data_IF_903169193292
#
_entry.id   IF_903169193292
#
_cell.length_a   1.000
_cell.length_b   1.000
_cell.length_c   1.000
_cell.angle_alpha   90.00
_cell.angle_beta   90.00
_cell.angle_gamma   90.00
#
_symmetry.space_group_name_H-M   'P 1'
#
loop_
_entity.id
_entity.type
_entity.pdbx_description
1 polymer ?
#
# COMPACT_ATOMS: atom_id res chain seq x y z
N UNK A 1 -20.29 -66.33 -13.11
CA UNK A 1 -19.06 -65.60 -13.04
C UNK A 1 -18.63 -64.60 -13.72
N UNK A 2 -19.58 -63.47 -14.16
CA UNK A 2 -20.01 -61.92 -14.67
C UNK A 2 -19.75 -60.81 -13.34
N UNK A 3 -20.43 -61.55 -12.76
CA UNK A 3 -20.44 -60.59 -11.38
C UNK A 3 -19.41 -60.15 -10.45
N UNK A 4 -18.57 -61.45 -10.68
CA UNK A 4 -17.01 -61.23 -9.54
C UNK A 4 -15.87 -60.85 -10.62
N UNK A 5 -16.39 -60.17 -12.07
CA UNK A 5 -15.49 -59.72 -12.68
C UNK A 5 -15.90 -57.97 -12.65
N UNK A 6 -17.03 -57.31 -12.25
CA UNK A 6 -17.87 -56.19 -12.22
C UNK A 6 -17.18 -55.80 -10.93
N UNK A 7 -17.28 -56.52 -9.50
CA UNK A 7 -16.37 -56.13 -8.41
C UNK A 7 -15.22 -56.32 -8.26
N UNK A 8 -14.52 -56.96 -9.26
CA UNK A 8 -13.14 -56.27 -9.12
C UNK A 8 -12.88 -55.00 -10.15
N UNK A 9 -13.68 -54.64 -10.92
CA UNK A 9 -13.22 -53.45 -11.69
C UNK A 9 -13.93 -52.74 -10.84
N UNK A 10 -14.95 -52.20 -10.27
CA UNK A 10 -15.34 -51.26 -9.14
C UNK A 10 -14.70 -50.88 -7.97
N UNK A 11 -13.63 -52.40 -7.48
CA UNK A 11 -12.46 -52.01 -6.37
C UNK A 11 -11.47 -51.23 -6.79
N UNK A 12 -10.68 -51.76 -8.25
CA UNK A 12 -9.74 -51.09 -8.73
C UNK A 12 -10.14 -50.00 -8.98
N UNK A 13 -11.00 -49.60 -9.25
CA UNK A 13 -11.52 -47.81 -9.64
C UNK A 13 -11.26 -47.30 -8.46
N UNK A 14 -12.14 -47.82 -7.05
CA UNK A 14 -12.26 -47.39 -6.22
C UNK A 14 -10.90 -46.94 -5.33
N UNK A 15 -9.96 -48.24 -5.28
CA UNK A 15 -8.27 -48.32 -5.07
C UNK A 15 -7.94 -47.23 -5.52
N UNK A 16 -7.95 -47.02 -7.00
CA UNK A 16 -7.15 -45.65 -7.93
C UNK A 16 -7.65 -44.58 -7.37
N UNK A 17 -9.39 -44.49 -6.98
CA UNK A 17 -9.59 -43.13 -6.88
C UNK A 17 -9.36 -42.29 -5.58
N UNK A 18 -9.25 -43.59 -4.56
CA UNK A 18 -8.55 -43.36 -3.51
C UNK A 18 -6.92 -42.88 -3.50
N UNK A 19 -6.50 -43.59 -3.96
CA UNK A 19 -4.96 -43.21 -4.14
C UNK A 19 -4.68 -41.59 -4.95
N UNK A 20 -5.66 -41.52 -6.07
CA UNK A 20 -5.68 -40.13 -6.24
C UNK A 20 -6.21 -39.02 -5.07
N UNK A 21 -6.83 -39.04 -4.50
CA UNK A 21 -7.58 -38.17 -3.57
C UNK A 21 -6.64 -38.17 -2.09
N UNK A 22 -5.51 -39.46 -1.98
CA UNK A 22 -4.57 -39.13 -1.09
C UNK A 22 -3.21 -38.42 -1.73
N UNK A 23 -3.11 -38.54 -2.89
CA UNK A 23 -2.16 -37.46 -3.68
C UNK A 23 -2.17 -36.63 -3.69
N UNK A 24 -3.50 -36.46 -4.02
CA UNK A 24 -4.12 -34.79 -4.16
C UNK A 24 -4.02 -34.41 -2.59
N UNK A 25 -4.03 -34.84 -1.72
CA UNK A 25 -4.05 -34.49 -0.42
C UNK A 25 -2.78 -34.26 -0.28
N UNK A 26 -2.08 -35.00 -0.33
CA UNK A 26 0.04 -34.64 -0.03
C UNK A 26 -0.20 -33.46 -1.00
N UNK A 27 -0.23 -33.62 -2.20
CA UNK A 27 0.12 -32.27 -3.03
C UNK A 27 -0.55 -31.15 -2.79
N UNK A 28 -1.84 -30.71 -2.35
CA UNK A 28 -2.87 -29.52 -2.77
C UNK A 28 -3.04 -29.01 -0.99
N UNK A 29 -2.59 -30.05 -0.15
CA UNK A 29 -2.78 -29.61 1.36
C UNK A 29 -1.60 -29.18 2.19
N UNK A 30 -1.17 -28.63 3.19
CA UNK A 30 -0.14 -28.43 4.39
C UNK A 30 -0.33 -28.08 5.26
N UNK A 31 -0.20 -27.99 6.18
CA UNK A 31 -0.24 -27.91 8.20
C UNK A 31 0.11 -26.33 7.68
N UNK A 32 -0.53 -25.90 8.73
CA UNK A 32 0.37 -24.40 9.02
C UNK A 32 1.63 -24.49 9.78
N UNK A 33 2.42 -23.70 9.35
CA UNK A 33 3.75 -23.70 9.82
C UNK A 33 3.61 -22.15 11.03
N UNK A 34 3.99 -22.96 11.95
CA UNK A 34 4.12 -22.19 13.40
C UNK A 34 5.87 -21.97 13.53
N UNK A 35 6.54 -22.20 12.86
CA UNK A 35 8.02 -22.23 13.15
C UNK A 35 8.56 -20.64 13.41
N UNK A 36 8.93 -20.30 14.62
CA UNK A 36 9.10 -19.08 15.00
C UNK A 36 10.07 -18.19 13.78
N UNK A 37 9.86 -17.02 13.41
CA UNK A 37 10.42 -16.15 12.41
C UNK A 37 11.79 -15.96 12.49
N UNK A 38 12.44 -15.87 13.30
CA UNK A 38 14.17 -16.28 13.58
C UNK A 38 14.61 -16.84 14.01
N UNK A 39 13.86 -18.32 13.48
CA UNK A 39 14.65 -19.57 13.53
C UNK A 39 14.79 -19.73 11.88
N UNK A 40 13.85 -18.93 10.73
CA UNK A 40 13.68 -19.30 9.41
C UNK A 40 14.99 -18.43 8.68
N UNK A 41 14.87 -19.34 7.80
CA UNK A 41 16.11 -18.95 6.30
C UNK A 41 15.93 -17.61 5.68
N UNK A 42 14.08 -17.01 5.45
CA UNK A 42 13.92 -15.80 4.99
C UNK A 42 14.54 -14.50 5.68
N UNK A 43 14.15 -15.27 7.41
CA UNK A 43 14.64 -13.91 8.24
C UNK A 43 15.88 -13.81 8.39
N UNK A 44 16.93 -14.66 8.59
CA UNK A 44 18.26 -14.49 8.29
C UNK A 44 18.76 -13.90 7.40
N UNK A 45 18.20 -14.31 5.89
CA UNK A 45 18.54 -13.33 4.34
C UNK A 45 18.41 -11.51 4.60
N UNK A 46 17.10 -11.84 5.49
CA UNK A 46 16.86 -10.58 4.98
C UNK A 46 17.54 -9.45 6.35
N UNK A 47 17.64 -10.05 7.61
CA UNK A 47 18.62 -9.58 7.99
C UNK A 47 19.81 -8.96 8.46
N UNK A 48 20.08 -9.79 7.07
CA UNK A 48 21.92 -9.89 6.64
C UNK A 48 21.86 -8.13 5.56
N UNK A 49 20.71 -8.76 4.89
CA UNK A 49 20.45 -7.14 3.68
C UNK A 49 20.39 -6.08 4.41
N UNK A 50 19.37 -6.16 5.46
CA UNK A 50 18.96 -4.59 6.52
C UNK A 50 20.10 -4.67 7.07
N UNK A 51 21.29 -5.28 7.28
CA UNK A 51 22.63 -4.52 8.22
C UNK A 51 23.54 -4.20 7.35
N UNK A 52 23.75 -4.88 5.86
CA UNK A 52 24.32 -4.30 4.75
C UNK A 52 23.66 -2.85 4.73
N UNK A 53 22.75 -3.13 4.36
CA UNK A 53 22.14 -1.41 3.41
C UNK A 53 22.08 -0.59 5.16
N UNK A 54 22.25 -0.88 6.55
CA UNK A 54 22.12 0.20 7.55
C UNK A 54 23.49 0.59 7.31
N UNK A 55 24.33 -0.28 7.36
CA UNK A 55 26.21 -0.04 7.01
C UNK A 55 26.74 1.20 5.88
N UNK A 56 25.59 0.68 4.86
CA UNK A 56 26.47 1.40 3.51
C UNK A 56 25.04 2.62 3.15
N UNK A 57 24.66 3.02 4.46
CA UNK A 57 23.44 4.33 4.54
C UNK A 57 24.51 5.04 4.59
N UNK A 58 24.17 6.56 3.68
CA UNK A 58 24.95 7.76 4.33
C UNK A 58 24.14 8.92 4.61
N UNK A 59 24.62 9.84 4.99
CA UNK A 59 23.60 11.11 5.88
C UNK A 59 24.17 12.04 4.29
N UNK A 60 22.96 13.28 3.93
CA UNK A 60 23.66 13.94 3.13
C UNK A 60 22.67 15.35 3.38
N UNK A 61 23.79 16.57 3.98
CA UNK A 61 22.98 17.40 4.28
C UNK A 61 23.62 18.82 3.09
N UNK A 62 21.99 19.40 2.78
CA UNK A 62 22.43 20.80 1.95
C UNK A 62 21.14 21.01 1.58
N UNK A 63 20.79 21.80 0.93
CA UNK A 63 19.48 22.46 0.52
C UNK A 63 18.64 21.44 -0.02
N UNK A 64 17.74 21.46 0.11
CA UNK A 64 16.47 20.85 -0.14
C UNK A 64 16.14 21.23 -1.48
N UNK A 65 16.19 20.00 -2.78
CA UNK A 65 15.43 20.78 -3.88
C UNK A 65 13.90 20.03 -3.90
N UNK A 66 12.95 20.77 -4.27
CA UNK A 66 11.98 20.20 -4.43
C UNK A 66 11.20 19.89 -5.77
N UNK A 67 10.43 19.31 -6.97
CA UNK A 67 9.82 19.57 -7.93
C UNK A 67 8.38 18.19 -7.96
N UNK A 68 7.33 18.82 -8.37
CA UNK A 68 6.28 18.60 -8.11
C UNK A 68 5.57 18.21 -9.62
N UNK A 69 4.61 17.46 -9.52
CA UNK A 69 3.48 16.76 -10.61
C UNK A 69 2.76 16.12 -10.53
N UNK A 70 1.19 16.51 -11.28
CA UNK A 70 0.15 15.59 -11.10
C UNK A 70 -0.36 15.28 -12.32
N UNK A 71 -0.76 14.02 -12.51
CA UNK A 71 -1.46 13.39 -14.07
C UNK A 71 -2.34 13.47 -13.45
N UNK A 72 -3.37 12.82 -14.12
CA UNK A 72 -4.96 12.41 -14.78
C UNK A 72 -4.90 11.00 -15.27
N UNK A 73 -5.03 10.27 -14.20
CA UNK A 73 -5.17 8.53 -14.39
C UNK A 73 -6.75 7.89 -14.47
N UNK A 74 -7.78 9.07 -14.91
CA UNK A 74 -9.07 8.40 -14.90
C UNK A 74 -9.66 8.05 -16.30
N UNK A 75 -9.54 6.59 -16.51
CA UNK A 75 -9.96 6.07 -17.28
C UNK A 75 -11.44 6.44 -18.12
N UNK A 76 -11.34 6.86 -19.06
CA UNK A 76 -13.06 7.06 -20.00
C UNK A 76 -13.27 5.85 -20.43
N UNK A 77 -14.62 5.31 -20.07
CA UNK A 77 -15.53 3.99 -20.84
C UNK A 77 -15.77 4.62 -21.98
N UNK A 78 -16.19 3.58 -22.82
CA UNK A 78 -16.00 4.43 -24.44
C UNK A 78 -16.87 2.51 -24.85
N UNK A 79 -18.21 3.06 -25.82
CA UNK A 79 -19.14 1.78 -26.01
C UNK A 79 -18.21 0.66 -26.94
N UNK A 80 -17.28 1.73 -27.96
CA UNK A 80 -16.54 0.94 -28.94
C UNK A 80 -15.39 1.74 -29.90
N UNK A 81 -14.29 0.89 -29.73
CA UNK A 81 -13.36 1.20 -30.37
C UNK A 81 -12.21 1.84 -29.38
N UNK A 82 -12.41 0.68 -28.44
CA UNK A 82 -11.09 1.41 -27.94
C UNK A 82 -9.76 2.32 -27.97
N UNK A 83 -8.79 2.99 -27.11
CA UNK A 83 -8.00 3.64 -28.03
C UNK A 83 -6.97 3.44 -25.92
N UNK A 84 -6.36 2.08 -25.62
CA UNK A 84 -5.66 2.52 -24.56
C UNK A 84 -4.71 3.51 -24.45
N UNK A 85 -3.90 3.77 -25.37
CA UNK A 85 -3.00 4.79 -25.54
C UNK A 85 -3.61 6.30 -25.05
N UNK A 86 -5.13 6.75 -25.40
CA UNK A 86 -5.77 7.86 -24.91
C UNK A 86 -6.58 7.59 -23.44
N UNK A 87 -5.93 6.56 -22.98
CA UNK A 87 -6.80 6.16 -21.68
C UNK A 87 -8.51 5.96 -22.26
N UNK A 88 -8.70 5.30 -22.87
CA UNK A 88 -10.09 5.02 -23.46
C UNK A 88 -10.37 3.68 -23.86
N UNK A 89 -11.29 2.84 -22.92
CA UNK A 89 -11.37 1.57 -22.23
C UNK A 89 -12.90 1.37 -22.87
N UNK A 90 -13.18 -0.12 -23.29
CA UNK A 90 -14.53 -0.52 -22.96
C UNK A 90 -14.89 -0.91 -21.81
N UNK A 91 -14.43 -1.50 -20.69
CA UNK A 91 -15.11 -1.66 -19.66
C UNK A 91 -13.86 -1.68 -18.54
N UNK A 92 -13.79 -0.98 -17.10
CA UNK A 92 -12.62 -1.25 -16.11
C UNK A 92 -13.59 -1.79 -14.89
N UNK A 93 -12.92 -2.65 -14.42
CA UNK A 93 -13.71 -3.17 -13.05
C UNK A 93 -13.05 -2.47 -11.67
N UNK A 94 -13.84 -1.74 -11.00
CA UNK A 94 -13.26 -0.76 -9.70
C UNK A 94 -12.59 -1.87 -8.87
N UNK A 95 -11.22 -1.71 -8.42
CA UNK A 95 -10.49 -2.38 -7.56
C UNK A 95 -11.39 -2.39 -5.90
N UNK A 96 -10.82 -3.28 -5.35
CA UNK A 96 -10.57 -3.58 -3.99
C UNK A 96 -12.02 -3.98 -3.19
N UNK A 97 -13.15 -3.76 -3.90
CA UNK A 97 -14.38 -4.93 -3.40
C UNK A 97 -14.37 -5.98 -4.41
N UNK A 98 -14.26 -7.03 -3.79
CA UNK A 98 -14.28 -8.11 -4.75
C UNK A 98 -15.34 -8.07 -5.85
N UNK A 99 -16.63 -7.79 -5.17
CA UNK A 99 -17.96 -7.51 -5.90
C UNK A 99 -18.17 -6.60 -6.19
N UNK A 100 -16.87 -5.77 -6.80
CA UNK A 100 -17.05 -3.98 -7.15
C UNK A 100 -17.87 -3.89 -8.44
N UNK A 101 -18.48 -3.22 -9.05
CA UNK A 101 -18.76 -2.63 -9.96
C UNK A 101 -17.61 -2.45 -10.98
N UNK A 102 -18.51 -2.49 -12.68
CA UNK A 102 -17.62 -2.11 -14.08
C UNK A 102 -18.11 -0.75 -13.80
N UNK A 103 -17.08 0.01 -14.17
CA UNK A 103 -17.55 1.67 -14.01
C UNK A 103 -18.06 2.32 -15.22
N UNK A 104 -19.36 2.75 -14.95
CA UNK A 104 -19.93 3.71 -16.03
C UNK A 104 -20.18 5.13 -16.02
N UNK A 105 -19.18 5.99 -15.14
CA UNK A 105 -18.74 7.13 -14.85
C UNK A 105 -17.82 7.56 -13.88
N UNK A 106 -17.87 8.65 -14.14
CA UNK A 106 -16.38 9.34 -13.10
C UNK A 106 -17.52 10.05 -12.07
N UNK A 107 -17.47 10.18 -10.80
CA UNK A 107 -18.03 10.92 -9.97
C UNK A 107 -17.28 12.15 -9.47
N UNK A 108 -15.81 11.70 -9.56
CA UNK A 108 -14.11 12.50 -9.31
C UNK A 108 -13.50 12.32 -9.78
N UNK A 109 -12.36 12.84 -10.75
CA UNK A 109 -11.11 12.33 -11.05
C UNK A 109 -10.05 11.72 -10.58
N UNK A 110 -9.31 10.60 -10.91
CA UNK A 110 -8.53 9.86 -10.43
C UNK A 110 -7.27 10.78 -10.64
N UNK A 111 -6.13 11.13 -9.66
CA UNK A 111 -4.53 11.58 -10.22
C UNK A 111 -3.45 10.49 -9.76
N UNK A 112 -2.35 10.53 -10.18
CA UNK A 112 -1.12 10.36 -9.91
C UNK A 112 -0.37 11.52 -9.16
N UNK A 113 0.10 11.55 -8.33
CA UNK A 113 0.84 12.76 -8.13
C UNK A 113 1.99 12.67 -7.55
N UNK A 114 3.34 13.52 -7.61
CA UNK A 114 4.56 12.90 -6.84
C UNK A 114 5.13 14.16 -6.69
N UNK A 115 6.24 14.05 -5.39
CA UNK A 115 7.24 14.98 -5.37
C UNK A 115 8.52 14.36 -5.27
N UNK A 116 9.35 15.01 -5.99
CA UNK A 116 10.41 14.53 -6.08
C UNK A 116 11.68 15.98 -5.21
N UNK A 117 12.29 15.03 -4.29
CA UNK A 117 12.82 15.42 -3.50
C UNK A 117 14.48 15.25 -3.57
N UNK A 118 15.44 16.25 -3.04
CA UNK A 118 17.08 16.19 -4.15
C UNK A 118 17.88 16.88 -2.49
N UNK A 119 18.88 16.23 -1.82
CA UNK A 119 19.70 16.94 -1.30
C UNK A 119 20.62 16.39 -1.87
N UNK A 120 21.88 17.26 -1.84
CA UNK A 120 23.25 16.87 -2.62
C UNK A 120 22.79 16.45 -4.03
N UNK A 121 23.08 15.02 -4.08
CA UNK A 121 23.31 14.16 -4.99
C UNK A 121 21.87 13.32 -5.24
N UNK A 122 21.30 12.64 -3.65
CA UNK A 122 20.42 11.88 -2.82
C UNK A 122 19.49 12.71 -3.85
N UNK A 123 17.87 11.84 -4.26
CA UNK A 123 16.98 11.94 -5.14
C UNK A 123 15.84 10.83 -4.82
N UNK A 124 15.00 11.02 -3.81
CA UNK A 124 13.99 10.45 -3.20
C UNK A 124 12.81 10.73 -4.44
N UNK A 125 11.69 9.90 -4.14
CA UNK A 125 10.43 10.89 -5.25
C UNK A 125 9.08 9.89 -4.37
N UNK A 126 8.39 10.67 -3.71
CA UNK A 126 7.02 9.87 -3.31
C UNK A 126 6.49 10.16 -4.29
N UNK A 127 5.33 8.87 -4.51
CA UNK A 127 4.57 8.82 -5.48
C UNK A 127 3.30 8.37 -4.78
N UNK A 128 2.11 9.07 -4.69
CA UNK A 128 1.46 8.76 -4.59
C UNK A 128 -0.26 8.70 -6.00
N UNK A 129 -1.20 7.93 -5.88
CA UNK A 129 -2.27 7.86 -6.63
C UNK A 129 -3.92 7.23 -6.17
N UNK A 130 -4.77 8.08 -6.52
CA UNK A 130 -6.22 7.45 -6.40
C UNK A 130 -5.96 6.41 -6.77
N UNK A 131 -5.90 5.17 -6.37
CA UNK A 131 -5.73 3.48 -6.38
C UNK A 131 -5.93 3.17 -4.97
N UNK A 132 -6.41 1.90 -5.13
CA UNK A 132 -6.44 0.63 -4.53
C UNK A 132 -5.02 0.36 -3.16
N UNK A 133 -4.07 0.09 -4.37
CA UNK A 133 -2.92 -0.01 -4.01
C UNK A 133 -2.22 -0.02 -5.06
N UNK A 134 -0.92 0.24 -5.07
CA UNK A 134 0.16 -0.34 -6.81
C UNK A 134 0.42 -1.37 -7.02
N UNK A 135 -0.14 -1.79 -8.35
CA UNK A 135 -0.41 -3.10 -8.84
C UNK A 135 1.25 -3.46 -9.05
N UNK A 136 1.63 -4.58 -8.48
CA UNK A 136 3.34 -4.94 -8.99
C UNK A 136 3.42 -4.66 -10.36
N UNK A 137 2.85 -5.30 -11.29
CA UNK A 137 2.50 -5.01 -12.73
C UNK A 137 2.87 -3.69 -13.21
N UNK A 138 2.43 -2.93 -12.58
CA UNK A 138 2.38 -1.35 -13.19
C UNK A 138 3.60 -1.14 -12.85
N UNK A 139 4.29 -1.04 -11.38
CA UNK A 139 5.56 -0.89 -10.85
C UNK A 139 6.90 -1.26 -11.86
N UNK A 140 6.43 -2.71 -11.99
CA UNK A 140 8.06 -3.57 -12.77
C UNK A 140 7.90 -2.66 -13.91
N UNK A 141 6.95 -2.28 -14.77
CA UNK A 141 7.03 -1.30 -16.12
C UNK A 141 7.40 -0.15 -16.08
N UNK A 142 7.21 0.35 -14.54
CA UNK A 142 7.38 2.23 -14.48
C UNK A 142 8.99 2.03 -14.26
N UNK A 143 9.73 0.82 -13.58
CA UNK A 143 10.90 0.22 -13.04
C UNK A 143 11.36 0.25 -14.71
N UNK A 144 11.48 -0.12 -15.42
CA UNK A 144 11.76 -0.16 -16.84
C UNK A 144 11.60 1.24 -17.39
N UNK A 145 10.94 1.63 -17.55
CA UNK A 145 10.89 3.13 -17.86
C UNK A 145 11.13 3.81 -17.61
N UNK A 146 11.60 3.81 -16.51
CA UNK A 146 12.54 5.13 -15.65
C UNK A 146 13.88 4.77 -15.28
N UNK A 147 14.29 3.68 -15.52
CA UNK A 147 15.92 2.85 -15.41
C UNK A 147 17.00 3.65 -15.21
N UNK A 148 17.17 4.97 -16.79
CA UNK A 148 17.78 5.46 -16.87
C UNK A 148 17.81 7.15 -16.28
N UNK A 149 17.20 7.08 -15.53
CA UNK A 149 16.77 8.53 -14.64
C UNK A 149 17.32 8.65 -13.11
N UNK A 150 16.43 7.44 -12.61
CA UNK A 150 16.29 7.20 -11.15
C UNK A 150 16.11 5.37 -10.77
N UNK A 151 16.53 4.60 -9.86
CA UNK A 151 16.62 3.14 -9.17
C UNK A 151 14.92 3.34 -8.61
N UNK A 152 15.07 1.61 -8.71
CA UNK A 152 13.60 1.59 -7.82
C UNK A 152 13.71 1.84 -6.34
N UNK A 153 14.81 1.69 -5.76
CA UNK A 153 15.11 2.18 -4.64
C UNK A 153 14.78 3.60 -3.89
N UNK A 154 15.29 4.48 -5.18
CA UNK A 154 14.54 5.98 -4.91
C UNK A 154 13.02 6.55 -5.05
N UNK A 155 12.27 5.58 -5.84
CA UNK A 155 10.98 5.53 -6.01
C UNK A 155 10.12 5.10 -4.26
N UNK A 156 9.54 6.22 -3.85
CA UNK A 156 8.84 5.47 -2.99
C UNK A 156 7.15 5.41 -3.10
N UNK A 157 6.48 4.77 -3.39
CA UNK A 157 5.41 4.54 -4.00
C UNK A 157 4.07 4.27 -2.54
N UNK A 158 2.76 5.00 -3.40
CA UNK A 158 1.97 4.90 -1.78
C UNK A 158 0.21 5.05 -3.04
N UNK A 159 -0.76 3.99 -2.08
CA UNK A 159 -1.90 4.65 -2.45
C UNK A 159 -2.90 5.52 -1.40
N UNK A 160 -4.14 6.49 -2.15
CA UNK A 160 -4.94 6.76 -1.35
C UNK A 160 -5.73 5.72 -0.71
N UNK A 161 -5.70 4.26 -1.23
CA UNK A 161 -6.78 3.01 -0.82
C UNK A 161 -8.08 3.48 -1.11
N UNK A 162 -7.98 4.08 -1.94
CA UNK A 162 -10.20 4.22 -2.35
C UNK A 162 -10.39 2.82 -3.27
N UNK A 163 -11.64 2.19 -2.90
CA UNK A 163 -11.81 1.21 -3.62
C UNK A 163 -13.05 1.59 -4.54
N UNK A 164 -13.08 2.69 -4.98
CA UNK A 164 -13.68 3.43 -6.44
C UNK A 164 -12.20 3.69 -7.80
N UNK A 165 -11.50 2.81 -7.58
CA UNK A 165 -10.52 3.24 -8.70
C UNK A 165 -10.05 2.17 -9.84
N UNK A 166 -9.37 1.90 -10.34
CA UNK A 166 -8.70 1.52 -11.71
C UNK A 166 -8.06 0.38 -10.89
N UNK A 167 -8.56 -0.90 -11.60
CA UNK A 167 -8.31 -2.34 -11.97
C UNK A 167 -8.11 -2.84 -13.22
N UNK A 168 -8.60 -3.95 -13.16
CA UNK A 168 -8.01 -5.07 -14.21
C UNK A 168 -6.14 -5.08 -14.42
N UNK A 169 -5.67 -4.66 -13.42
CA UNK A 169 -3.22 -4.71 -13.42
C UNK A 169 -3.53 -5.84 -12.94
N UNK A 170 -4.41 -6.72 -12.15
CA UNK A 170 -3.97 -7.79 -11.27
C UNK A 170 -3.75 -8.93 -12.10
N UNK A 171 -2.65 -10.34 -12.21
CA UNK A 171 -3.10 -11.57 -13.35
C UNK A 171 -3.71 -12.34 -12.48
N UNK A 172 -4.17 -13.35 -13.15
CA UNK A 172 -4.98 -14.74 -11.51
C UNK A 172 -6.01 -14.59 -11.21
N UNK A 173 -6.59 -16.28 -10.92
CA UNK A 173 -7.69 -15.61 -10.29
C UNK A 173 -7.99 -15.03 -9.11
N UNK A 174 -6.97 -14.38 -8.12
CA UNK A 174 -7.01 -13.94 -7.02
C UNK A 174 -6.96 -12.40 -7.54
N UNK A 175 -6.50 -11.63 -8.51
CA UNK A 175 -6.33 -10.58 -9.53
C UNK A 175 -7.55 -10.21 -9.98
N UNK A 176 -8.21 -11.41 -10.69
CA UNK A 176 -9.68 -11.24 -11.51
C UNK A 176 -10.49 -10.59 -10.35
N UNK A 177 -10.32 -11.28 -9.18
CA UNK A 177 -11.46 -11.18 -8.12
C UNK A 177 -11.32 -10.11 -7.12
N UNK A 178 -10.13 -9.28 -6.94
CA UNK A 178 -10.26 -8.40 -6.51
C UNK A 178 -10.35 -6.75 -7.68
N UNK A 179 -10.11 -6.99 -8.95
CA UNK A 179 -10.03 -5.81 -9.97
C UNK A 179 -10.83 -6.02 -11.15
N UNK A 180 -10.95 -7.61 -11.46
CA UNK A 180 -11.42 -8.24 -12.63
C UNK A 180 -10.72 -8.51 -13.83
N UNK A 181 -10.75 -8.65 -14.60
CA UNK A 181 -9.60 -9.85 -15.45
C UNK A 181 -9.39 -8.79 -16.40
N UNK A 182 -7.81 -9.30 -16.48
CA UNK A 182 -6.29 -9.17 -16.28
C UNK A 182 -6.43 -8.24 -17.74
N UNK A 183 -6.25 -6.73 -18.07
CA UNK A 183 -5.91 -6.38 -19.17
C UNK A 183 -4.63 -5.23 -19.38
N UNK A 184 -3.25 -6.38 -19.68
CA UNK A 184 -2.22 -5.51 -20.17
C UNK A 184 -2.15 -4.35 -20.48
N UNK A 185 -2.97 -3.64 -21.64
CA UNK A 185 -2.94 -2.37 -22.08
C UNK A 185 -3.54 -1.21 -20.73
N UNK A 186 -4.33 -1.59 -19.94
CA UNK A 186 -4.54 -0.61 -18.20
C UNK A 186 -3.20 -1.17 -17.98
N UNK A 187 -2.59 -1.99 -17.84
CA UNK A 187 -1.07 -1.86 -16.99
C UNK A 187 0.21 -0.99 -18.05
N UNK A 188 -0.12 -0.90 -19.31
CA UNK A 188 0.34 -0.23 -20.10
C UNK A 188 0.41 1.32 -20.03
N UNK A 189 -0.73 1.81 -19.76
CA UNK A 189 -1.13 2.82 -19.86
C UNK A 189 -1.19 3.88 -18.60
N UNK A 190 -1.54 3.09 -17.90
CA UNK A 190 -1.20 3.39 -15.71
C UNK A 190 0.63 3.59 -16.01
N UNK A 191 1.46 2.81 -16.68
CA UNK A 191 2.34 2.69 -16.31
C UNK A 191 3.24 3.85 -17.09
N UNK A 192 2.41 4.21 -17.88
CA UNK A 192 3.26 5.36 -19.20
C UNK A 192 2.44 6.79 -18.37
N UNK A 193 1.29 6.64 -17.39
CA UNK A 193 0.80 7.61 -16.44
C UNK A 193 1.98 8.07 -15.31
N UNK A 194 2.35 7.09 -14.77
CA UNK A 194 3.66 6.95 -13.81
C UNK A 194 5.03 7.41 -14.32
N UNK A 195 4.94 6.70 -15.65
CA UNK A 195 6.17 7.70 -15.64
C UNK A 195 6.77 9.14 -16.17
N UNK A 196 4.91 9.35 -16.67
CA UNK A 196 5.06 11.10 -17.09
C UNK A 196 5.35 11.92 -15.34
N UNK A 197 4.26 11.42 -14.32
CA UNK A 197 4.33 11.78 -13.10
C UNK A 197 5.63 12.21 -12.55
N UNK A 198 6.54 10.91 -12.42
CA UNK A 198 7.50 10.89 -12.25
C UNK A 198 8.94 12.05 -13.13
N UNK A 199 8.93 11.70 -14.37
CA UNK A 199 9.69 12.76 -15.03
C UNK A 199 9.32 14.36 -14.86
N UNK A 200 7.91 14.47 -14.94
CA UNK A 200 7.16 16.39 -14.41
C UNK A 200 8.52 16.08 -13.33
N UNK A 201 7.83 15.54 -12.04
CA UNK A 201 8.13 16.03 -10.93
C UNK A 201 9.68 16.48 -11.11
N UNK A 202 11.13 15.17 -11.32
CA UNK A 202 11.96 15.26 -11.63
C UNK A 202 12.44 16.66 -12.22
N UNK A 203 11.59 17.33 -13.47
CA UNK A 203 12.19 18.16 -14.16
C UNK A 203 11.74 19.33 -13.37
N UNK A 204 10.90 19.57 -12.82
CA UNK A 204 9.92 20.93 -11.67
C UNK A 204 11.27 21.07 -10.32
N UNK A 205 11.73 20.10 -10.55
CA UNK A 205 13.04 20.72 -9.17
C UNK A 205 13.12 21.69 -9.11
N UNK A 206 13.15 22.79 -7.78
CA UNK A 206 13.74 24.01 -7.49
C UNK A 206 14.26 24.18 -5.86
N UNK A 207 15.04 25.06 -5.71
CA UNK A 207 15.11 24.92 -4.17
C UNK A 207 14.17 25.60 -3.26
N UNK A 208 13.52 24.54 -2.30
CA UNK A 208 12.98 24.25 -1.61
C UNK A 208 12.85 24.48 0.12
N UNK A 209 12.01 24.64 0.82
CA UNK A 209 11.71 23.99 2.04
C UNK A 209 10.82 23.16 2.54
N UNK A 210 11.07 22.36 3.53
CA UNK A 210 10.19 21.46 4.45
C UNK A 210 9.63 21.47 5.89
N UNK A 211 8.52 21.29 6.03
CA UNK A 211 7.92 21.17 7.37
C UNK A 211 7.20 19.85 7.74
N UNK A 212 6.85 18.98 8.62
CA UNK A 212 6.76 18.09 9.07
C UNK A 212 5.70 18.32 10.58
N UNK A 213 4.60 17.72 10.97
CA UNK A 213 3.61 18.04 11.90
C UNK A 213 2.24 17.37 11.74
N UNK A 214 1.32 17.35 13.13
CA UNK A 214 0.14 16.18 13.17
C UNK A 214 -0.74 16.85 14.31
N UNK A 215 -1.35 16.31 14.05
CA UNK A 215 -3.03 16.62 14.56
C UNK A 215 -3.75 15.34 14.78
N UNK A 216 -4.26 15.10 16.31
CA UNK A 216 -5.36 14.18 16.23
C UNK A 216 -6.48 13.91 15.91
N UNK A 217 -7.00 13.42 15.50
CA UNK A 217 -8.78 13.82 14.74
C UNK A 217 -9.64 12.27 14.92
N UNK A 218 -9.72 11.67 16.24
CA UNK A 218 -9.71 10.17 16.72
C UNK A 218 -11.43 10.63 16.27
N UNK A 219 -12.34 11.28 16.03
CA UNK A 219 -13.64 11.56 15.50
C UNK A 219 -14.08 10.91 13.73
N UNK A 220 -12.86 10.46 13.20
CA UNK A 220 -12.90 10.38 11.70
C UNK A 220 -11.99 8.56 11.81
N UNK A 221 -12.06 8.26 12.44
CA UNK A 221 -11.27 7.03 12.28
C UNK A 221 -12.00 5.71 13.87
N UNK A 222 -12.15 4.46 13.35
CA UNK A 222 -12.26 3.46 14.41
C UNK A 222 -11.53 1.88 13.90
N UNK A 223 -11.47 1.30 15.43
CA UNK A 223 -10.95 -0.09 14.85
C UNK A 223 -11.98 -0.70 14.17
N UNK A 224 -11.71 -1.62 13.73
CA UNK A 224 -12.88 -2.51 12.75
C UNK A 224 -12.69 -4.03 12.88
N UNK A 225 -11.43 -4.56 13.78
CA UNK A 225 -11.39 -5.47 14.07
C UNK A 225 -12.14 -6.18 15.47
N UNK A 226 -11.75 -5.17 16.39
CA UNK A 226 -11.78 -5.44 17.65
C UNK A 226 -13.08 -4.25 18.41
N UNK A 227 -13.58 -3.59 17.58
CA UNK A 227 -14.21 -1.97 17.61
C UNK A 227 -14.03 -1.02 18.82
N UNK A 228 -15.05 -0.82 19.38
CA UNK A 228 -14.87 0.12 20.54
C UNK A 228 -13.78 -0.02 21.47
N UNK A 229 -13.23 -1.31 21.66
CA UNK A 229 -12.15 -1.39 22.91
C UNK A 229 -10.42 -1.44 21.98
N UNK A 230 -10.82 -1.04 20.58
CA UNK A 230 -9.46 -1.29 20.02
C UNK A 230 -8.92 0.04 19.96
N UNK A 231 -7.59 0.15 19.97
CA UNK A 231 -6.62 2.00 19.97
C UNK A 231 -6.75 1.96 18.67
N UNK A 232 -6.90 3.52 18.76
CA UNK A 232 -7.18 4.46 17.83
C UNK A 232 -5.93 5.03 16.40
N UNK A 233 -5.53 5.08 15.66
CA UNK A 233 -4.25 5.49 14.70
C UNK A 233 -5.10 6.86 14.50
N UNK A 234 -4.89 8.00 15.04
CA UNK A 234 -5.85 8.82 14.57
C UNK A 234 -5.20 10.30 14.40
N UNK A 235 -4.21 9.88 14.38
CA UNK A 235 -2.89 10.94 14.01
C UNK A 235 -3.32 11.34 12.45
N UNK A 236 -3.67 12.35 11.82
CA UNK A 236 -3.18 13.07 10.43
C UNK A 236 -1.83 13.63 10.81
N UNK A 237 -0.77 12.87 9.84
CA UNK A 237 0.54 13.46 9.65
C UNK A 237 0.27 14.23 8.55
N UNK A 238 1.04 15.46 7.95
CA UNK A 238 1.44 16.51 7.26
C UNK A 238 2.88 16.42 6.46
N UNK A 239 3.00 16.37 5.47
CA UNK A 239 4.33 16.06 5.47
C UNK A 239 4.09 17.76 4.17
N UNK A 240 4.85 18.72 4.11
CA UNK A 240 4.36 20.09 3.51
C UNK A 240 6.20 20.37 3.14
N UNK A 241 6.04 20.93 1.99
CA UNK A 241 7.05 21.24 0.90
C UNK A 241 6.89 22.40 0.22
N UNK A 242 7.29 23.51 0.19
CA UNK A 242 7.38 25.21 -0.09
C UNK A 242 8.46 25.17 -0.92
N UNK A 243 8.07 25.52 -2.55
CA UNK A 243 9.03 25.91 -3.47
C UNK A 243 9.86 27.02 -3.27
N UNK A 244 10.81 27.42 -3.19
CA UNK A 244 11.12 29.08 -3.22
C UNK A 244 10.41 30.05 -4.75
N UNK A 245 10.04 30.83 -4.16
CA UNK A 245 8.99 31.27 -5.19
C UNK A 245 8.16 30.56 -6.26
N UNK A 246 7.93 29.37 -6.17
CA UNK A 246 7.02 28.28 -6.64
C UNK A 246 5.56 28.14 -6.22
N UNK A 247 5.77 26.46 -6.29
CA UNK A 247 4.48 26.10 -5.52
C UNK A 247 4.40 25.50 -4.36
N UNK A 248 3.60 25.53 -3.41
CA UNK A 248 3.52 24.16 -2.44
C UNK A 248 2.59 23.17 -2.24
N UNK A 249 3.66 22.52 -1.73
CA UNK A 249 2.74 20.98 -1.74
C UNK A 249 2.81 20.18 -0.34
N UNK A 250 1.61 19.38 -0.21
CA UNK A 250 1.40 19.02 1.21
C UNK A 250 0.95 17.55 0.54
N UNK A 251 1.35 16.30 1.44
CA UNK A 251 1.21 15.06 1.95
C UNK A 251 0.12 15.02 2.70
N UNK A 252 -0.74 14.64 2.93
CA UNK A 252 -1.30 13.99 4.05
C UNK A 252 -1.31 12.51 4.81
N UNK A 253 -1.47 11.97 5.67
CA UNK A 253 -1.24 10.41 5.70
C UNK A 253 -2.17 10.52 7.46
N UNK A 254 -3.09 9.61 6.92
CA UNK A 254 -4.22 9.06 7.73
C UNK A 254 -4.41 7.30 7.64
N UNK A 255 -5.34 7.17 9.02
CA UNK A 255 -5.72 5.68 8.84
C UNK A 255 -6.39 5.11 8.97
N UNK A 256 -7.62 5.76 8.47
CA UNK A 256 -8.71 5.52 8.22
C UNK A 256 -8.84 4.73 6.63
N UNK A 257 -9.17 3.36 6.56
CA UNK A 257 -9.53 2.57 5.33
C UNK A 257 -10.84 3.86 4.68
N UNK A 258 -10.55 4.11 3.05
CA UNK A 258 -11.14 4.81 2.32
C UNK A 258 -12.27 3.98 1.03
N UNK A 259 -12.77 3.27 2.14
CA UNK A 259 -14.51 2.63 1.99
C UNK A 259 -14.92 3.36 1.93
N UNK A 260 -15.78 4.77 2.69
CA UNK A 260 -17.15 5.76 2.80
C UNK A 260 -17.53 5.42 1.32
N UNK A 261 -17.24 4.99 0.11
CA UNK A 261 -17.78 4.47 -0.89
C UNK A 261 -18.22 3.09 -1.33
N UNK A 262 -19.46 2.64 -0.92
CA UNK A 262 -19.37 0.75 -0.54
C UNK A 262 -19.88 0.65 -2.20
N UNK A 263 -20.07 -0.49 -2.50
CA UNK A 263 -20.20 -1.98 -3.59
C UNK A 263 -21.19 -1.34 -4.60
N UNK A 264 -21.80 -0.31 -4.11
CA UNK A 264 -23.01 0.24 -4.51
C UNK A 264 -22.80 1.34 -5.62
N UNK A 265 -21.78 1.63 -5.52
CA UNK A 265 -21.33 2.79 -6.54
C UNK A 265 -20.70 1.97 -7.91
N UNK A 266 -21.13 2.66 -9.18
CA UNK A 266 -20.73 2.10 -10.28
C UNK A 266 -19.82 3.65 -10.84
N UNK A 267 -19.02 4.59 -10.03
CA UNK A 267 -18.39 5.87 -11.06
C UNK A 267 -16.87 5.55 -10.34
N UNK A 268 -16.04 6.09 -11.15
CA UNK A 268 -14.91 6.52 -10.37
C UNK A 268 -15.05 7.34 -9.19
N UNK A 269 -13.91 7.75 -8.44
CA UNK A 269 -13.85 8.67 -6.90
C UNK A 269 -12.90 8.18 -6.25
N UNK A 270 -12.22 9.46 -5.81
CA UNK A 270 -10.82 9.12 -5.00
C UNK A 270 -11.32 9.29 -3.53
N UNK A 271 -12.79 8.62 -2.83
CA UNK A 271 -12.70 8.54 -1.95
C UNK A 271 -13.24 9.99 -1.06
N UNK A 272 -12.87 9.71 0.61
CA UNK A 272 -12.43 10.88 0.68
C UNK A 272 -11.24 11.64 1.08
N UNK A 273 -9.86 10.58 0.73
CA UNK A 273 -8.75 11.10 0.32
C UNK A 273 -8.82 12.23 -1.07
N UNK A 274 -9.79 12.12 -1.97
CA UNK A 274 -10.05 13.10 -2.98
C UNK A 274 -10.49 13.62 -3.07
N UNK A 275 -11.50 13.99 -1.73
CA UNK A 275 -12.51 15.69 -1.01
C UNK A 275 -11.00 16.12 -0.35
N UNK A 276 -10.06 15.44 0.71
CA UNK A 276 -9.28 16.15 1.41
C UNK A 276 -8.47 17.24 0.56
N UNK A 277 -8.02 16.09 -0.65
CA UNK A 277 -6.99 17.28 -1.57
C UNK A 277 -7.50 17.79 -2.35
N UNK A 278 -8.71 17.92 -3.00
CA UNK A 278 -9.43 19.07 -3.47
C UNK A 278 -9.59 20.01 -2.49
N UNK A 279 -9.75 20.49 -1.67
CA UNK A 279 -10.32 21.10 -0.66
C UNK A 279 -9.19 21.70 -0.30
N UNK A 280 -7.79 21.31 0.23
CA UNK A 280 -6.58 21.90 0.05
C UNK A 280 -6.05 22.46 -0.79
N UNK A 281 -6.17 21.83 -1.84
CA UNK A 281 -6.23 22.27 -3.52
C UNK A 281 -6.63 23.92 -3.75
N UNK A 282 -7.55 23.98 -3.28
CA UNK A 282 -9.07 25.06 -3.58
C UNK A 282 -8.19 26.09 -2.44
N UNK A 283 -8.13 25.92 -1.30
CA UNK A 283 -7.80 26.76 -0.27
C UNK A 283 -6.44 27.25 0.40
N UNK A 284 -5.27 26.28 0.35
CA UNK A 284 -3.93 26.33 1.15
C UNK A 284 -2.92 26.24 0.17
N UNK A 285 -3.16 25.02 -0.76
CA UNK A 285 -1.23 24.49 -1.17
C UNK A 285 -2.24 24.43 -2.95
N UNK A 286 -0.99 24.21 -3.65
CA UNK A 286 -1.14 24.20 -5.54
C UNK A 286 -1.46 22.99 -5.46
N UNK A 287 -0.63 21.68 -4.48
CA UNK A 287 -0.81 20.32 -4.83
C UNK A 287 -0.78 19.90 -3.73
N UNK A 288 -2.01 18.74 -3.14
CA UNK A 288 -2.32 17.69 -2.36
C UNK A 288 -2.56 16.66 -2.85
N UNK A 289 -1.14 15.67 -1.72
CA UNK A 289 -1.12 14.31 -2.01
C UNK A 289 -2.02 13.84 -0.67
N UNK A 290 -2.31 12.34 -0.57
CA UNK A 290 -2.64 12.06 0.58
C UNK A 290 -2.10 10.30 0.31
N UNK A 291 -1.59 9.67 1.55
CA UNK A 291 -1.07 8.46 1.50
C UNK A 291 -1.49 7.67 2.35
N UNK A 292 -2.37 6.28 2.36
CA UNK A 292 -3.21 5.91 3.30
C UNK A 292 -1.77 4.93 4.51
N UNK A 293 -1.88 5.99 5.48
CA UNK A 293 -1.44 5.11 7.03
C UNK A 293 -1.24 3.69 6.87
N UNK A 294 -1.15 3.83 8.27
CA UNK A 294 -2.05 1.87 8.77
C UNK A 294 -3.10 1.92 8.85
N UNK A 295 -3.60 1.64 7.94
CA UNK A 295 -5.64 0.86 7.67
C UNK A 295 -5.76 0.01 7.77
N UNK A 296 -4.85 -1.41 8.17
CA UNK A 296 -4.87 -2.60 8.08
C UNK A 296 -6.05 -2.95 9.31
N UNK A 297 -6.21 -2.66 10.36
CA UNK A 297 -7.13 -2.58 11.44
C UNK A 297 -8.69 -1.48 11.66
N UNK A 298 -8.08 -0.69 10.84
CA UNK A 298 -8.73 0.63 10.67
C UNK A 298 -9.56 0.90 10.02
N UNK A 299 -10.71 1.45 10.26
CA UNK A 299 -12.13 2.11 9.51
C UNK A 299 -12.55 3.72 9.70
N UNK A 300 -13.08 4.25 8.57
CA UNK A 300 -13.79 5.66 8.38
C UNK A 300 -14.67 5.52 9.85
N UNK A 301 -14.81 6.85 9.76
CA UNK A 301 -16.24 7.40 10.99
C UNK A 301 -16.20 9.22 10.63
N UNK A 302 -17.47 9.22 10.61
CA UNK A 302 -18.13 10.57 10.50
C UNK A 302 -19.25 10.08 10.01
N UNK A 303 -20.28 11.80 9.73
CA UNK A 303 -21.42 11.78 9.42
C UNK A 303 -21.84 11.87 7.75
N UNK A 304 -22.85 11.70 7.70
CA UNK A 304 -23.59 11.31 6.47
C UNK A 304 -23.79 10.27 5.94
N UNK A 305 -24.22 10.02 4.41
CA UNK A 305 -24.06 8.78 3.62
C UNK A 305 -23.07 9.10 2.52
N UNK A 306 -23.11 7.99 1.87
CA UNK A 306 -22.53 7.90 0.14
C UNK A 306 -21.57 9.05 0.19
N UNK A 307 -21.66 9.79 -0.95
CA UNK A 307 -20.55 10.92 -1.05
C UNK A 307 -20.72 11.73 -0.31
N UNK A 308 -21.57 12.20 0.41
CA UNK A 308 -21.59 13.45 1.75
C UNK A 308 -20.77 12.91 2.69
N UNK A 309 -20.74 11.55 3.30
CA UNK A 309 -19.72 10.82 3.87
C UNK A 309 -18.37 10.96 3.85
N UNK A 310 -18.36 10.72 2.74
CA UNK A 310 -16.58 11.07 1.61
C UNK A 310 -16.45 12.25 2.14
N UNK A 311 -17.48 13.30 1.63
CA UNK A 311 -17.29 14.69 1.38
C UNK A 311 -16.69 15.60 2.59
N UNK A 312 -17.82 14.70 4.17
CA UNK A 312 -17.71 14.86 5.50
C UNK A 312 -16.07 14.91 5.98
N UNK A 313 -15.82 13.54 5.81
CA UNK A 313 -14.73 12.88 6.23
C UNK A 313 -13.25 13.95 5.29
N UNK A 314 -13.52 13.80 3.91
CA UNK A 314 -12.37 14.58 3.17
C UNK A 314 -11.75 15.87 4.13
N UNK A 315 -13.66 17.08 4.16
CA UNK A 315 -12.95 18.39 4.07
C UNK A 315 -12.52 18.53 5.85
N UNK A 316 -13.38 18.24 6.88
CA UNK A 316 -13.07 18.31 7.97
C UNK A 316 -10.94 17.78 8.20
N UNK A 317 -11.09 16.88 7.13
CA UNK A 317 -9.24 16.39 7.61
C UNK A 317 -8.56 17.29 7.06
N UNK A 318 -8.95 18.19 5.77
CA UNK A 318 -8.47 19.19 5.07
C UNK A 318 -8.62 20.74 6.01
N UNK A 319 -9.34 20.57 6.77
CA UNK A 319 -9.58 22.20 7.50
C UNK A 319 -8.87 21.47 9.10
N UNK A 320 -8.84 20.58 9.62
CA UNK A 320 -7.66 20.04 10.51
C UNK A 320 -6.19 20.37 10.26
N UNK A 321 -5.73 20.11 8.63
CA UNK A 321 -4.84 20.28 7.93
C UNK A 321 -4.14 21.60 7.56
N UNK A 322 -5.20 22.61 7.58
CA UNK A 322 -4.67 24.00 7.66
C UNK A 322 -4.84 24.92 8.77
N UNK A 323 -4.86 24.29 9.65
CA UNK A 323 -4.97 24.70 11.16
C UNK A 323 -3.16 24.38 11.58
N UNK A 324 -2.77 23.47 11.09
CA UNK A 324 -1.57 23.36 10.85
C UNK A 324 -0.48 23.66 9.90
N UNK A 325 -1.07 24.03 8.87
CA UNK A 325 0.05 24.12 7.68
C UNK A 325 -0.14 25.81 8.24
N UNK A 326 -0.28 26.71 8.95
CA UNK A 326 -0.18 27.97 9.48
C UNK A 326 0.82 27.92 10.26
N UNK A 327 1.04 26.61 11.20
CA UNK A 327 2.06 27.05 12.65
C UNK A 327 3.14 26.15 12.30
N UNK A 328 3.68 25.85 10.88
CA UNK A 328 4.99 25.11 11.03
C UNK A 328 5.50 25.78 10.85
N UNK A 329 6.99 24.89 11.20
CA UNK A 329 8.36 26.04 10.52
C UNK A 329 9.26 25.09 9.65
N UNK A 330 9.45 25.89 8.88
CA UNK A 330 10.25 25.20 7.44
C UNK A 330 11.77 25.22 7.55
N UNK A 331 12.49 24.02 7.28
CA UNK A 331 13.71 24.24 7.32
C UNK A 331 13.83 24.13 5.23
N UNK A 332 15.33 24.97 5.06
CA UNK A 332 15.64 24.92 3.88
C UNK A 332 17.04 23.94 3.78
N UNK A 333 17.30 24.03 4.65
CA UNK A 333 18.55 23.12 5.27
C UNK A 333 18.01 21.77 5.62
N UNK A 334 18.77 20.55 5.34
CA UNK A 334 18.19 19.28 5.61
C UNK A 334 19.47 18.57 5.49
N UNK A 335 19.14 17.53 6.74
CA UNK A 335 19.62 16.52 6.43
C UNK A 335 18.82 14.82 6.08
N UNK A 336 19.35 14.13 4.97
CA UNK A 336 18.49 13.33 4.24
C UNK A 336 19.14 11.71 4.38
N UNK A 337 18.80 10.97 4.81
CA UNK A 337 19.18 9.39 4.89
C UNK A 337 17.93 8.25 4.43
N UNK A 338 18.43 8.18 3.09
CA UNK A 338 17.25 6.96 2.98
C UNK A 338 17.92 5.86 3.10
N UNK A 339 17.06 4.48 2.90
CA UNK A 339 17.52 3.08 3.27
C UNK A 339 15.93 2.23 2.57
N UNK A 340 16.89 1.40 1.68
CA UNK A 340 15.51 0.35 1.55
C UNK A 340 16.82 -1.24 0.94
N UNK A 341 15.22 -1.52 1.48
CA UNK A 341 16.04 -3.26 2.08
C UNK A 341 14.67 -4.22 1.23
N UNK A 342 15.23 -4.63 0.26
CA UNK A 342 14.51 -6.36 -0.46
C UNK A 342 14.13 -7.01 0.87
N UNK A 343 13.14 -7.72 0.62
CA UNK A 343 12.29 -8.89 1.75
C UNK A 343 12.69 -9.95 0.96
N UNK A 344 12.55 -10.89 1.95
CA UNK A 344 12.42 -12.47 1.90
C UNK A 344 11.32 -12.77 2.24
N UNK A 345 9.97 -13.21 1.68
CA UNK A 345 9.07 -13.52 2.11
C UNK A 345 8.82 -14.92 2.48
N UNK A 346 7.78 -15.26 3.47
CA UNK A 346 8.05 -17.10 3.83
C UNK A 346 6.96 -17.21 2.52
N UNK A 347 7.05 -19.15 2.84
CA UNK A 347 6.36 -19.73 2.16
C UNK A 347 4.39 -19.34 1.79
N UNK A 348 3.85 -18.99 1.16
CA UNK A 348 2.34 -18.88 1.63
C UNK A 348 1.56 -19.73 2.12
N UNK A 349 0.94 -18.78 2.82
CA UNK A 349 -0.37 -19.96 3.76
C UNK A 349 -1.65 -19.50 3.58
N UNK A 350 -2.32 -18.85 2.74
CA UNK A 350 -3.23 -18.52 2.55
C UNK A 350 -4.10 -19.80 1.91
N UNK A 351 -5.42 -19.85 1.67
CA UNK A 351 -6.62 -20.56 1.44
C UNK A 351 -6.76 -21.49 3.40
N UNK A 352 -7.32 -21.16 3.56
CA UNK A 352 -7.35 -21.97 5.09
C UNK A 352 -8.29 -23.31 4.62
N UNK A 353 -8.22 -24.30 5.03
CA UNK A 353 -9.12 -25.46 5.20
C UNK A 353 -10.23 -25.59 6.47
N UNK A 354 -8.83 -25.54 7.31
CA UNK A 354 -9.54 -25.23 8.66
C UNK A 354 -8.24 -24.55 9.58
N UNK A 355 -8.23 -24.42 11.08
CA UNK A 355 -7.02 -24.12 11.46
C UNK A 355 -5.48 -24.10 11.65
N UNK A 356 -6.04 -25.71 11.10
CA UNK A 356 -4.33 -26.23 11.53
C UNK A 356 -4.30 -26.50 9.89
N UNK A 357 -5.07 -26.48 9.02
CA UNK A 357 -4.70 -26.91 7.36
C UNK A 357 -5.31 -25.63 6.41
N UNK A 358 -4.15 -25.67 5.08
CA UNK A 358 -4.78 -24.77 4.10
C UNK A 358 -3.80 -25.43 2.34
N UNK A 359 -4.38 -25.00 1.80
CA UNK A 359 -3.64 -25.13 0.44
C UNK A 359 -2.24 -25.14 0.44
N UNK A 360 -1.12 -26.24 -0.09
CA UNK A 360 -0.15 -26.15 0.28
C UNK A 360 0.00 -24.70 -1.15
N UNK A 361 1.51 -24.39 -0.61
CA UNK A 361 2.27 -23.50 -1.65
C UNK A 361 2.39 -23.32 -2.58
N UNK A 362 2.54 -24.51 -3.42
CA UNK A 362 2.13 -24.87 -4.80
C UNK A 362 0.89 -24.84 -5.41
N UNK A 363 -0.04 -25.63 -4.72
CA UNK A 363 -1.37 -25.27 -4.97
C UNK A 363 -2.01 -23.70 -4.98
N UNK A 364 -1.89 -23.01 -3.90
CA UNK A 364 -2.17 -21.71 -3.80
C UNK A 364 -1.17 -20.65 -4.44
N UNK A 365 0.27 -21.29 -5.38
CA UNK A 365 0.39 -20.38 -6.15
C UNK A 365 0.04 -20.19 -7.78
N UNK A 366 -0.65 -21.46 -7.46
CA UNK A 366 -1.64 -21.33 -8.75
C UNK A 366 -2.85 -20.28 -8.46
N UNK A 367 -3.35 -20.12 -7.55
CA UNK A 367 -4.10 -18.93 -7.74
C UNK A 367 -3.71 -17.38 -7.39
N UNK A 368 -2.73 -17.23 -6.38
CA UNK A 368 -1.72 -15.61 -6.08
C UNK A 368 -0.25 -15.80 -7.26
N UNK A 369 -0.58 -15.09 -8.15
CA UNK A 369 1.45 -15.38 -8.58
C UNK A 369 1.95 -14.90 -7.42
N UNK A 370 3.52 -15.72 -7.42
CA UNK A 370 4.54 -15.37 -6.34
C UNK A 370 4.95 -13.68 -6.83
N UNK A 371 4.91 -13.39 -5.63
CA UNK A 371 4.97 -12.03 -6.05
C UNK A 371 7.13 -11.85 -6.30
N UNK A 372 7.44 -10.52 -7.08
CA UNK A 372 8.86 -10.09 -7.07
C UNK A 372 9.10 -9.75 -5.20
N UNK A 373 10.72 -10.19 -4.88
CA UNK A 373 10.27 -9.36 -3.63
C UNK A 373 10.64 -8.43 -3.53
N UNK A 374 9.82 -7.82 -2.60
CA UNK A 374 9.37 -6.53 -1.93
C UNK A 374 9.99 -6.00 -1.34
N UNK A 375 10.15 -4.16 -1.26
CA UNK A 375 11.28 -3.72 -1.02
C UNK A 375 10.33 -2.89 0.49
N UNK A 376 10.64 -3.02 1.68
CA UNK A 376 10.53 -2.36 2.98
C UNK A 376 11.68 -0.87 2.70
N UNK A 377 10.99 0.47 2.62
CA UNK A 377 12.06 1.75 2.15
C UNK A 377 11.43 2.69 3.42
N UNK A 378 12.49 3.78 4.01
CA UNK A 378 12.36 4.57 4.68
C UNK A 378 13.64 5.61 4.49
N UNK A 379 13.01 6.89 5.06
CA UNK A 379 14.08 7.68 5.18
C UNK A 379 13.87 8.57 6.36
N UNK A 380 15.26 9.30 7.05
CA UNK A 380 14.82 10.03 7.69
C UNK A 380 15.36 11.49 7.06
N UNK A 381 14.60 12.63 7.18
CA UNK A 381 14.59 14.15 6.82
C UNK A 381 14.44 14.86 8.29
N UNK A 382 16.02 15.60 8.41
CA UNK A 382 16.04 16.21 9.67
C UNK A 382 15.52 15.25 10.57
N UNK A 383 14.02 15.95 11.61
CA UNK A 383 13.72 15.00 12.78
C UNK A 383 12.37 14.32 12.23
N UNK A 384 12.25 13.75 11.00
CA UNK A 384 10.94 13.04 10.50
C UNK A 384 11.77 11.83 9.67
N UNK A 385 10.80 11.09 10.14
CA UNK A 385 11.34 9.31 9.85
C UNK A 385 9.83 9.04 9.12
N UNK A 386 10.15 8.49 7.45
CA UNK A 386 9.29 7.94 7.04
C UNK A 386 9.53 6.47 6.81
N UNK A 387 8.69 5.56 6.97
CA UNK A 387 8.23 4.04 6.55
C UNK A 387 7.46 3.74 5.92
N UNK A 388 7.72 3.17 4.11
CA UNK A 388 7.05 3.29 3.61
C UNK A 388 6.97 1.50 3.47
N UNK A 389 5.42 0.67 3.40
CA UNK A 389 5.19 -0.65 3.49
C UNK A 389 4.73 -1.01 2.13
N UNK A 390 4.94 -2.57 2.07
CA UNK A 390 4.61 -3.41 0.87
C UNK A 390 3.24 -3.73 0.94
N UNK A 391 2.30 -3.65 2.25
CA UNK A 391 1.51 -4.51 2.94
C UNK A 391 0.95 -3.42 3.67
N UNK A 392 -0.74 -3.73 3.79
CA UNK A 392 -1.77 -3.30 4.57
C UNK A 392 -1.18 -3.65 6.18
N UNK A 393 -0.64 -2.75 6.77
CA UNK A 393 -0.46 -2.99 8.07
C UNK A 393 -1.40 -2.65 9.28
N UNK A 394 -1.90 -3.38 10.34
CA UNK A 394 -2.59 -2.62 11.46
C UNK A 394 -2.31 -1.44 11.84
N UNK A 395 -3.33 -0.93 12.36
CA UNK A 395 -3.31 0.72 13.10
C UNK A 395 -2.59 0.56 14.39
N UNK A 396 -2.65 -0.43 15.38
CA UNK A 396 -2.29 -0.88 16.33
C UNK A 396 -1.10 -1.10 16.56
N UNK A 397 -0.21 -1.75 15.19
CA UNK A 397 0.95 -2.08 15.03
C UNK A 397 1.84 -0.56 14.84
N UNK A 398 1.13 0.39 14.20
CA UNK A 398 1.56 1.44 13.58
C UNK A 398 1.56 2.45 14.51
N UNK A 399 0.82 2.45 15.76
CA UNK A 399 0.57 3.50 17.19
C UNK A 399 1.92 2.86 17.68
N UNK A 400 2.61 1.65 18.23
CA UNK A 400 3.67 0.86 18.73
C UNK A 400 4.94 1.71 18.34
N UNK A 401 5.24 1.68 16.55
CA UNK A 401 6.69 2.02 16.35
C UNK A 401 6.25 4.09 16.42
N UNK A 402 5.08 4.09 16.31
CA UNK A 402 5.11 5.55 16.20
C UNK A 402 5.23 6.24 17.45
N UNK A 403 4.98 5.28 18.65
CA UNK A 403 4.67 6.31 20.06
C UNK A 403 6.39 5.99 20.51
N UNK A 404 7.10 5.02 19.94
CA UNK A 404 8.58 4.67 20.30
C UNK A 404 9.38 6.09 19.85
N UNK A 405 9.22 6.29 18.14
CA UNK A 405 9.58 7.26 17.78
C UNK A 405 9.33 8.35 18.92
N UNK A 406 8.37 9.20 18.69
CA UNK A 406 7.99 10.43 19.49
C UNK A 406 8.39 10.55 20.70
N UNK A 407 8.66 9.44 21.08
CA UNK A 407 9.30 9.00 22.50
C UNK A 407 10.85 9.44 22.69
N UNK A 408 11.31 9.11 21.47
CA UNK A 408 12.76 9.89 21.34
C UNK A 408 12.84 11.19 21.11
N UNK A 409 11.50 12.29 20.37
CA UNK A 409 11.54 13.16 19.92
C UNK A 409 11.32 13.14 18.03
N UNK A 410 11.42 12.10 17.47
CA UNK A 410 10.91 12.18 15.90
C UNK A 410 9.52 12.22 15.57
N UNK A 411 9.32 12.95 14.81
CA UNK A 411 7.85 13.35 13.79
C UNK A 411 8.12 11.86 12.97
N UNK A 412 6.86 11.43 12.86
CA UNK A 412 6.72 10.08 11.77
C UNK A 412 5.99 9.87 10.93
N UNK A 413 5.81 9.21 9.85
CA UNK A 413 4.89 8.39 9.17
C UNK A 413 5.19 7.04 8.84
N UNK A 414 4.03 6.27 8.84
CA UNK A 414 3.83 4.75 8.67
C UNK A 414 2.90 4.44 7.15
N UNK A 415 3.34 4.50 6.28
CA UNK A 415 2.61 4.50 4.96
C UNK A 415 2.77 2.93 4.14
N UNK A 416 1.58 2.43 3.84
CA UNK A 416 1.15 1.25 3.42
C UNK A 416 1.19 1.67 1.77
N UNK A 417 1.25 -0.12 0.80
CA UNK A 417 1.18 -0.12 -0.47
C UNK A 417 2.31 0.22 -1.33
N UNK A 418 3.43 0.28 -0.56
CA UNK A 418 4.83 0.69 -1.20
C UNK A 418 5.58 -0.08 -2.28
N UNK A 419 4.59 -0.06 -3.60
CA UNK A 419 4.93 -0.84 -4.89
C UNK A 419 4.72 -1.56 -4.97
N UNK A 420 4.15 -2.63 -3.69
CA UNK A 420 3.68 -4.21 -3.91
C UNK A 420 2.77 -4.29 -2.72
N UNK A 421 1.88 -5.22 -2.69
CA UNK A 421 0.80 -5.73 -1.78
C UNK A 421 1.14 -7.31 -1.26
N UNK A 422 1.50 -7.62 -0.05
CA UNK A 422 1.47 -8.69 0.76
C UNK A 422 0.24 -9.08 1.52
N UNK A 423 -0.78 -8.18 1.30
CA UNK A 423 -2.20 -8.52 2.14
C UNK A 423 -1.85 -7.73 3.58
N UNK A 424 -2.99 -8.13 4.09
CA UNK A 424 -2.91 -8.00 5.67
C UNK A 424 -2.31 -7.91 6.86
N UNK A 425 -1.45 -7.19 7.76
CA UNK A 425 -0.21 -7.15 8.10
C UNK A 425 -1.29 -7.04 9.75
N UNK A 426 -1.93 -8.00 10.41
CA UNK A 426 -2.57 -7.79 12.03
C UNK A 426 -1.49 -8.58 12.78
N UNK A 427 -1.60 -7.81 14.10
CA UNK A 427 -1.32 -8.99 15.23
C UNK A 427 -1.51 -10.17 15.44
N UNK A 428 -0.34 -10.71 15.75
CA UNK A 428 -0.41 -12.09 15.73
C UNK A 428 -1.39 -12.67 16.71
N UNK A 429 -1.32 -11.61 17.72
CA UNK A 429 -3.36 -11.98 18.68
C UNK A 429 -4.82 -12.67 18.01
N UNK A 430 -4.78 -11.72 16.69
CA UNK A 430 -6.03 -11.42 15.84
C UNK A 430 -5.84 -12.92 15.09
N UNK A 431 -4.58 -13.55 14.74
CA UNK A 431 -4.69 -14.66 13.77
C UNK A 431 -5.62 -15.66 13.34
N UNK A 432 -6.23 -16.10 14.68
CA UNK A 432 -7.22 -17.14 14.58
C UNK A 432 -8.29 -16.33 14.55
N UNK A 433 -8.70 -14.85 14.62
CA UNK A 433 -10.24 -14.30 14.51
C UNK A 433 -10.79 -14.38 12.84
N UNK A 434 -12.17 -14.91 13.31
CA UNK A 434 -12.68 -15.20 11.68
C UNK A 434 -13.09 -13.60 11.48
N UNK A 435 -11.55 -12.89 10.87
CA UNK A 435 -12.15 -11.68 10.24
C UNK A 435 -12.01 -11.82 9.03
N UNK A 436 -11.46 -10.99 7.86
CA UNK A 436 -11.60 -10.80 6.46
C UNK A 436 -9.83 -10.47 6.46
N UNK A 437 -9.21 -9.54 7.85
CA UNK A 437 -8.20 -9.18 7.42
C UNK A 437 -7.18 -10.43 8.02
N UNK A 438 -7.42 -11.16 9.20
CA UNK A 438 -6.78 -12.38 9.60
C UNK A 438 -7.06 -13.55 8.76
N UNK A 439 -8.15 -13.71 8.36
CA UNK A 439 -8.25 -15.17 7.57
C UNK A 439 -7.72 -14.95 6.33
N UNK A 440 -9.07 -14.37 5.37
CA UNK A 440 -9.19 -14.05 4.02
C UNK A 440 -7.71 -13.41 3.26
N UNK A 441 -7.27 -12.84 3.79
CA UNK A 441 -6.10 -11.55 3.18
C UNK A 441 -4.75 -11.98 4.04
N UNK A 442 -4.75 -12.83 5.36
CA UNK A 442 -3.77 -13.11 6.01
C UNK A 442 -3.08 -14.32 5.24
N UNK A 443 -2.24 -14.05 4.16
CA UNK A 443 -1.57 -15.27 3.41
C UNK A 443 -0.48 -15.49 3.91
N UNK A 444 0.36 -15.19 4.90
CA UNK A 444 2.01 -15.69 5.12
C UNK A 444 1.96 -16.19 6.58
N UNK A 445 0.87 -16.48 6.92
CA UNK A 445 0.64 -17.28 8.34
C UNK A 445 1.20 -16.21 9.78
N UNK A 446 1.03 -17.19 10.89
CA UNK A 446 0.88 -16.14 12.32
C UNK A 446 2.37 -15.55 12.58
N UNK A 447 3.22 -16.18 12.12
CA UNK A 447 4.21 -15.13 12.78
C UNK A 447 4.72 -13.46 11.63
N UNK A 448 4.30 -13.51 10.23
CA UNK A 448 4.20 -12.67 9.33
C UNK A 448 3.81 -11.09 9.99
N UNK A 449 3.09 -10.99 10.90
CA UNK A 449 2.57 -9.73 11.65
C UNK A 449 4.28 -9.52 12.61
N UNK A 450 4.55 -10.27 13.59
CA UNK A 450 5.41 -10.07 14.51
C UNK A 450 6.64 -9.51 13.31
N UNK A 451 7.20 -10.86 12.11
CA UNK A 451 8.47 -10.12 11.70
C UNK A 451 8.20 -9.16 11.25
N UNK A 452 7.41 -8.42 10.36
CA UNK A 452 7.53 -7.56 9.60
C UNK A 452 7.27 -6.42 10.68
N UNK A 453 6.75 -6.40 11.94
CA UNK A 453 6.39 -5.44 12.60
C UNK A 453 8.39 -5.08 13.13
N UNK A 454 9.05 -6.63 13.77
CA UNK A 454 10.48 -6.07 13.73
C UNK A 454 11.42 -5.68 12.92
N UNK A 455 10.78 -5.79 11.80
CA UNK A 455 11.86 -5.29 10.51
C UNK A 455 11.29 -3.57 10.80
N UNK A 456 10.16 -2.96 10.58
CA UNK A 456 9.93 -1.90 10.99
C UNK A 456 10.61 -1.10 12.24
N UNK A 457 10.76 -1.63 12.72
CA UNK A 457 11.72 -1.24 14.45
C UNK A 457 13.00 -1.36 13.52
N UNK A 458 13.55 -1.94 13.54
CA UNK A 458 14.88 -2.14 12.86
C UNK A 458 15.20 -0.76 11.90
N UNK A 459 14.22 -1.13 10.80
CA UNK A 459 14.44 -0.04 10.00
C UNK A 459 14.54 1.76 10.80
N UNK A 460 13.39 1.83 11.83
CA UNK A 460 13.88 3.13 12.56
C UNK A 460 14.82 3.34 13.09
N UNK A 461 15.38 2.48 13.83
CA UNK A 461 16.71 2.30 14.60
C UNK A 461 18.01 2.70 13.61
N UNK A 462 17.91 1.96 12.70
CA UNK A 462 19.05 2.50 11.27
C UNK A 462 18.69 3.74 11.12
N UNK A 463 17.82 4.07 11.10
CA UNK A 463 17.65 5.77 10.33
C UNK A 463 18.04 6.90 11.32
N UNK A 464 17.25 6.36 13.12
CA UNK A 464 17.70 7.20 13.86
C UNK A 464 18.82 7.14 14.93
N UNK A 465 19.83 5.74 14.72
CA UNK A 465 20.66 5.71 15.77
C UNK A 465 20.20 5.13 17.36
N UNK A 466 18.99 5.30 17.15
CA UNK A 466 18.16 5.08 18.60
C UNK A 466 17.74 3.52 18.94
N UNK A 467 17.67 2.97 19.90
CA UNK A 467 16.77 1.58 19.78
C UNK A 467 16.04 1.90 20.88
N UNK A 468 14.64 2.03 19.70
CA UNK A 468 12.91 2.46 20.05
C UNK A 468 12.69 0.82 20.93
#
# INVERSE_FOLDING_TARGET
MQTKKWQRRSIKVLISLAILFLLLRIFAVSSIDTTPYFKTAYYGETIEKMNAEANSMAETNGVLHAGFSKVNITPKIVDRSANPGKGEFTAIKMAGFGNGQIAKGVHDSLYAKAIALQVGEKVLILISADLVFMPESVVAKVKENVKDRVSREQLIFGATHTHSSVGNCIPGVVGKSFGGEYQPEVVQWLSDKFTQVITEALADKRPAKFASDFISVPNLVRNRIIGETGRLNDKLNLFSVVQDRGKKAVIGIFSAHATTIGTWNDKFSGDYPGYFQRSLETNAVDLALFFAGTVGSQSNMGKGEKFDKAKYIGETLADSAEILLKKMKYDSIVSLTPMATELEIPKLQAFYITDRLRLSPMAGGLLIPKPESPYLQGFKLNNFVWIAMPYELSGEYGIDLKNALELQGYDSALTCFNGQYLGYIVPQKYYYYDTYEARLMGWYGPSMGDYLMELNFRMANALTGVRL
#
